data_IF_584758703518
#
_entry.id   IF_584758703518
#
_cell.length_a   1.000
_cell.length_b   1.000
_cell.length_c   1.000
_cell.angle_alpha   90.00
_cell.angle_beta   90.00
_cell.angle_gamma   90.00
#
_symmetry.space_group_name_H-M   'P 1'
#
loop_
_entity.id
_entity.type
_entity.pdbx_description
1 polymer ?
#
# COMPACT_ATOMS: atom_id res chain seq x y z
N UNK A 1 5.84 -2.02 -21.82
CA UNK A 1 4.91 -2.40 -20.87
C UNK A 1 5.55 -2.36 -19.88
N UNK A 2 5.06 -1.72 -18.57
CA UNK A 2 6.09 -1.86 -17.40
C UNK A 2 5.86 -2.67 -16.47
N UNK A 3 6.18 -3.29 -16.81
CA UNK A 3 6.05 -4.86 -15.68
C UNK A 3 6.79 -4.65 -13.85
N UNK A 4 7.69 -3.57 -14.27
CA UNK A 4 7.74 -3.01 -12.81
C UNK A 4 7.01 -2.52 -11.75
N UNK A 5 5.75 -1.90 -12.91
CA UNK A 5 4.82 -0.90 -11.61
C UNK A 5 3.87 -2.11 -11.16
N UNK A 6 4.04 -3.41 -11.46
CA UNK A 6 3.29 -4.43 -10.47
C UNK A 6 3.95 -4.63 -9.00
N UNK A 7 5.48 -4.21 -8.41
CA UNK A 7 6.18 -4.34 -7.66
C UNK A 7 5.28 -2.79 -6.79
N UNK A 8 4.59 -2.12 -7.17
CA UNK A 8 3.91 -1.33 -6.31
C UNK A 8 3.24 -2.24 -4.84
N UNK A 9 2.95 -1.90 -3.58
CA UNK A 9 2.63 -2.61 -2.15
C UNK A 9 1.19 -2.97 -2.63
N UNK A 10 0.16 -1.90 -3.74
CA UNK A 10 -1.24 -1.90 -3.70
C UNK A 10 -1.77 -2.90 -4.44
N UNK A 11 -0.38 -3.25 -5.67
CA UNK A 11 -0.97 -4.43 -6.58
C UNK A 11 -0.67 -5.59 -6.22
N UNK A 12 0.82 -5.94 -5.58
CA UNK A 12 0.77 -6.81 -4.42
C UNK A 12 -0.19 -7.49 -3.89
N UNK A 13 -0.55 -6.38 -3.20
CA UNK A 13 -1.22 -6.29 -1.76
C UNK A 13 -2.76 -6.80 -2.50
N UNK A 14 -3.19 -6.76 -3.44
CA UNK A 14 -4.15 -6.59 -4.23
C UNK A 14 -4.16 -7.94 -4.17
N UNK A 15 -3.49 -8.64 -5.12
CA UNK A 15 -3.30 -9.98 -5.52
C UNK A 15 -3.68 -11.19 -4.22
N UNK A 16 -2.76 -10.67 -3.00
CA UNK A 16 -2.61 -11.44 -2.22
C UNK A 16 -4.17 -11.36 -1.57
N UNK A 17 -4.53 -10.09 -0.99
CA UNK A 17 -6.14 -10.25 -0.18
C UNK A 17 -6.85 -11.02 -1.57
N UNK A 18 -7.26 -11.12 -2.80
CA UNK A 18 -7.65 -11.59 -3.24
C UNK A 18 -7.84 -13.33 -3.08
N UNK A 19 -6.50 -13.26 -3.43
CA UNK A 19 -5.96 -14.75 -2.63
C UNK A 19 -6.67 -15.18 -1.29
N UNK A 20 -6.54 -14.67 -0.41
CA UNK A 20 -6.89 -14.73 0.59
C UNK A 20 -8.38 -14.46 1.18
N UNK A 21 -9.41 -13.93 -0.10
CA UNK A 21 -11.02 -14.34 -0.02
C UNK A 21 -11.37 -15.32 -0.90
N UNK A 22 -10.41 -15.42 -1.74
CA UNK A 22 -10.66 -16.94 -2.39
C UNK A 22 -10.34 -18.69 -1.77
N UNK A 23 -9.43 -18.35 -0.74
CA UNK A 23 -9.16 -19.44 0.45
C UNK A 23 -9.42 -18.93 1.21
N UNK A 24 -10.62 -18.56 1.69
CA UNK A 24 -10.88 -17.89 2.91
C UNK A 24 -9.86 -17.69 4.18
N UNK A 25 -8.78 -17.14 3.76
CA UNK A 25 -7.35 -17.14 4.94
C UNK A 25 -7.12 -16.07 5.41
N UNK A 26 -7.64 -15.59 6.71
CA UNK A 26 -7.35 -14.48 7.59
C UNK A 26 -6.06 -13.97 7.60
N UNK A 27 -5.51 -14.88 7.41
CA UNK A 27 -3.63 -14.23 7.61
C UNK A 27 -2.81 -13.70 6.50
N UNK A 28 -3.45 -13.87 5.08
CA UNK A 28 -3.24 -13.24 3.82
C UNK A 28 -3.60 -11.97 3.99
N UNK A 29 -4.86 -12.10 4.31
CA UNK A 29 -5.79 -10.59 4.08
C UNK A 29 -4.92 -9.87 5.48
N UNK A 30 -4.87 -10.08 6.66
CA UNK A 30 -4.54 -9.08 7.45
C UNK A 30 -3.08 -9.55 7.12
N UNK A 31 -2.09 -10.01 6.36
CA UNK A 31 -0.55 -9.20 6.66
C UNK A 31 -0.54 -8.27 5.47
N UNK A 32 -1.28 -8.38 4.59
CA UNK A 32 -1.60 -7.22 3.61
C UNK A 32 -2.35 -6.01 4.25
N UNK A 33 -3.12 -5.74 5.26
CA UNK A 33 -3.88 -4.50 5.81
C UNK A 33 -2.85 -4.40 6.89
N UNK A 34 -1.86 -4.82 7.15
CA UNK A 34 -0.66 -4.52 8.13
C UNK A 34 0.15 -3.18 7.10
N UNK A 35 0.07 -3.89 6.00
CA UNK A 35 1.48 -2.83 4.77
C UNK A 35 0.22 -1.78 4.58
N UNK A 36 -1.38 -1.95 3.86
CA UNK A 36 -2.10 -1.00 3.16
C UNK A 36 -2.95 -0.51 3.94
N UNK A 37 -3.38 -0.41 5.16
CA UNK A 37 -4.39 0.45 5.88
C UNK A 37 -3.78 1.70 5.83
N UNK A 38 -2.79 2.01 6.98
CA UNK A 38 -2.64 3.71 6.51
C UNK A 38 -2.24 4.06 5.11
N UNK A 39 -1.44 3.23 4.23
CA UNK A 39 -1.04 4.29 3.20
C UNK A 39 -1.95 4.31 2.13
N UNK A 40 -3.41 3.42 2.14
CA UNK A 40 -4.20 3.50 1.37
C UNK A 40 -5.41 4.86 1.94
N UNK A 41 -5.76 4.46 3.09
CA UNK A 41 -6.24 5.69 3.70
C UNK A 41 -5.44 7.22 3.57
N UNK A 42 -4.28 7.01 4.01
CA UNK A 42 -3.35 8.33 3.51
C UNK A 42 -4.26 8.94 2.00
N UNK A 43 -3.83 8.17 1.21
CA UNK A 43 -4.50 8.39 -0.45
C UNK A 43 -5.54 8.93 -0.33
N UNK A 44 -6.75 7.76 0.53
CA UNK A 44 -7.76 7.88 -0.23
C UNK A 44 -8.36 9.68 0.47
N UNK A 45 -7.48 10.39 1.34
CA UNK A 45 -7.40 11.46 1.99
C UNK A 45 -7.35 12.66 1.24
N UNK A 46 -6.10 12.13 0.29
CA UNK A 46 -5.37 13.06 -0.40
C UNK A 46 -6.07 12.91 -1.90
N UNK A 47 -6.88 11.91 -2.13
CA UNK A 47 -7.67 11.83 -3.32
C UNK A 47 -9.25 12.87 -2.97
N UNK A 48 -9.69 12.51 -1.57
CA UNK A 48 -11.01 13.53 -1.46
C UNK A 48 -10.47 14.79 -1.66
N UNK A 49 -9.25 15.44 -1.03
CA UNK A 49 -8.84 16.81 -0.69
C UNK A 49 -8.61 17.57 -2.10
N UNK A 50 -8.52 16.18 -3.19
CA UNK A 50 -8.07 16.83 -4.63
C UNK A 50 -9.85 17.45 -4.92
N UNK A 51 -10.94 16.20 -4.57
CA UNK A 51 -12.34 16.68 -5.14
C UNK A 51 -12.42 17.73 -4.89
N UNK A 52 -12.38 18.30 -3.86
CA UNK A 52 -12.06 19.25 -3.13
C UNK A 52 -11.97 20.78 -3.21
N UNK A 53 -10.85 20.64 -3.39
CA UNK A 53 -9.74 21.72 -3.88
C UNK A 53 -9.30 21.84 -5.60
N UNK A 54 -9.26 20.83 -6.04
CA UNK A 54 -9.02 20.47 -7.50
C UNK A 54 -7.11 20.76 -7.44
N UNK A 55 -6.35 20.13 -6.15
CA UNK A 55 -4.83 20.42 -5.68
C UNK A 55 -4.71 18.85 -5.07
N UNK A 56 -3.80 18.59 -5.14
CA UNK A 56 -3.21 17.31 -4.15
C UNK A 56 -2.24 18.32 -2.96
N UNK A 57 -2.69 17.46 -1.98
CA UNK A 57 -2.25 18.15 -0.47
C UNK A 57 -0.59 17.42 -0.08
N UNK A 58 -0.61 16.09 -0.93
CA UNK A 58 0.26 15.36 -0.74
C UNK A 58 1.38 15.01 -1.98
N UNK A 59 0.89 15.28 -3.14
CA UNK A 59 1.34 14.78 -4.30
C UNK A 59 1.16 13.39 -4.77
N UNK A 60 0.60 12.65 -4.18
CA UNK A 60 0.05 11.34 -4.35
C UNK A 60 -1.26 10.72 -5.01
N UNK A 61 -1.99 11.81 -5.31
CA UNK A 61 -2.68 11.49 -6.32
C UNK A 61 -3.13 11.75 -7.37
N UNK A 62 -2.06 13.38 -7.91
CA UNK A 62 -1.80 13.60 -9.05
C UNK A 62 -2.13 13.48 -10.49
N UNK A 63 -1.44 11.91 -10.54
CA UNK A 63 -1.95 10.82 -11.70
C UNK A 63 -2.94 9.81 -11.98
N UNK A 64 -4.00 10.17 -11.03
CA UNK A 64 -5.13 9.85 -11.30
C UNK A 64 -5.63 10.51 -11.98
N UNK A 65 -5.29 12.44 -11.88
CA UNK A 65 -6.30 13.27 -12.64
C UNK A 65 -5.70 13.40 -13.75
N UNK A 66 -4.76 13.25 -14.07
CA UNK A 66 -3.61 13.40 -15.42
C UNK A 66 -4.34 12.98 -15.92
N UNK A 67 -4.49 13.64 -17.92
CA UNK A 67 -4.60 12.49 -18.97
C UNK A 67 -3.78 11.24 -18.81
N UNK A 68 -4.52 9.71 -19.31
CA UNK A 68 -4.20 8.84 -18.90
C UNK A 68 -5.01 7.88 -19.54
N UNK A 69 -4.76 6.61 -19.42
CA UNK A 69 -5.39 5.35 -19.47
C UNK A 69 -6.70 5.11 -18.74
N UNK A 70 -8.02 4.91 -19.55
CA UNK A 70 -8.87 4.81 -18.55
C UNK A 70 -9.10 3.85 -17.72
N UNK A 71 -8.37 2.35 -18.20
CA UNK A 71 -8.28 1.34 -17.44
C UNK A 71 -7.66 1.54 -16.17
N UNK A 72 -6.07 2.10 -16.08
CA UNK A 72 -5.58 2.85 -15.19
C UNK A 72 -6.15 3.27 -13.94
N UNK A 73 -6.96 4.09 -14.63
CA UNK A 73 -7.44 4.88 -13.23
C UNK A 73 -8.86 3.75 -12.56
N UNK A 74 -9.74 3.03 -13.66
CA UNK A 74 -10.49 1.99 -13.30
C UNK A 74 -9.64 1.12 -12.23
N UNK A 75 -8.56 0.89 -12.61
CA UNK A 75 -7.31 -0.22 -11.62
C UNK A 75 -7.56 0.58 -10.25
N UNK A 76 -7.13 1.61 -10.53
CA UNK A 76 -6.37 2.96 -9.23
C UNK A 76 -7.40 2.68 -8.22
N UNK A 77 -8.97 3.02 -8.86
CA UNK A 77 -10.57 3.58 -8.42
C UNK A 77 -10.48 1.59 -6.55
N UNK A 78 -9.91 1.12 -7.20
CA UNK A 78 -9.94 -0.26 -6.06
C UNK A 78 -9.08 -0.07 -4.28
N UNK A 79 -8.05 1.47 -4.88
CA UNK A 79 -7.69 1.66 -3.15
C UNK A 79 -8.95 2.16 -2.15
N UNK A 80 -10.23 2.66 -2.78
CA UNK A 80 -11.72 3.01 -2.27
C UNK A 80 -12.19 1.83 -1.40
N UNK A 81 -12.08 1.09 -2.13
CA UNK A 81 -12.65 -0.34 -1.92
C UNK A 81 -11.86 -1.39 -1.29
N UNK A 82 -10.37 -1.69 -1.33
CA UNK A 82 -9.85 -2.79 -0.84
C UNK A 82 -9.92 -2.98 0.82
N UNK A 83 -9.75 -1.77 1.37
CA UNK A 83 -9.43 -1.66 2.64
C UNK A 83 -10.86 -1.98 3.05
N UNK A 84 -11.97 -1.27 2.95
CA UNK A 84 -12.66 -1.21 3.66
C UNK A 84 -13.82 -3.16 3.42
N UNK A 85 -13.33 -3.40 2.31
CA UNK A 85 -13.70 -5.02 2.17
C UNK A 85 -12.99 -5.90 3.07
N UNK A 86 -11.54 -5.68 3.03
CA UNK A 86 -10.61 -6.08 3.86
C UNK A 86 -10.37 -6.36 5.07
N UNK A 87 -11.06 -5.29 5.63
CA UNK A 87 -10.97 -5.12 7.25
C UNK A 87 -12.60 -6.09 7.29
N UNK A 88 -13.94 -5.45 6.37
CA UNK A 88 -14.69 -6.45 6.99
C UNK A 88 -15.03 -7.84 6.66
N UNK A 89 -14.24 -8.42 5.99
CA UNK A 89 -14.03 -9.32 5.62
C UNK A 89 -13.42 -10.54 7.12
N UNK A 90 -12.62 -9.78 8.00
CA UNK A 90 -11.72 -10.41 8.62
C UNK A 90 -12.64 -10.59 9.84
N UNK A 91 -14.33 -10.21 10.06
CA UNK A 91 -14.90 -10.81 11.15
C UNK A 91 -15.48 -12.09 10.84
N UNK A 92 -15.60 -12.68 9.44
CA UNK A 92 -16.49 -13.81 9.21
C UNK A 92 -15.26 -14.62 9.29
N UNK A 93 -13.86 -14.61 8.43
CA UNK A 93 -13.04 -15.30 8.08
C UNK A 93 -12.52 -15.72 9.49
N UNK A 94 -12.51 -16.96 9.93
CA UNK A 94 -12.21 -18.11 11.18
C UNK A 94 -10.75 -18.56 10.55
N UNK A 95 -9.90 -17.79 10.79
CA UNK A 95 -8.45 -18.38 10.51
C UNK A 95 -6.84 -18.00 11.30
N UNK A 96 -6.27 -18.33 11.62
CA UNK A 96 -5.36 -18.17 12.69
C UNK A 96 -4.47 -16.81 11.97
N UNK A 97 -3.73 -15.85 12.73
CA UNK A 97 -3.33 -14.96 11.74
C UNK A 97 -1.62 -14.35 12.59
N UNK A 98 -1.31 -15.80 13.42
CA UNK A 98 0.23 -15.67 13.88
C UNK A 98 1.26 -15.16 12.55
N UNK A 99 2.09 -14.69 13.13
CA UNK A 99 3.34 -14.49 12.17
C UNK A 99 3.00 -13.49 11.04
N UNK A 100 1.67 -12.89 10.80
CA UNK A 100 0.95 -12.32 9.87
C UNK A 100 2.34 -10.55 9.89
N UNK A 101 2.40 -10.27 10.59
CA UNK A 101 3.29 -9.13 10.76
C UNK A 101 4.67 -9.22 10.57
N UNK A 102 5.04 -10.46 10.95
CA UNK A 102 6.73 -10.91 10.30
C UNK A 102 6.32 -11.34 8.73
N UNK A 103 5.32 -11.88 8.53
CA UNK A 103 5.28 -11.79 7.07
C UNK A 103 5.40 -10.86 6.50
N UNK A 104 4.64 -9.48 6.69
CA UNK A 104 4.05 -8.62 6.42
C UNK A 104 5.88 -7.37 6.33
N UNK A 105 6.21 -7.22 7.11
CA UNK A 105 7.78 -6.92 7.68
C UNK A 105 8.68 -7.68 6.63
N UNK A 106 8.85 -9.14 6.24
CA UNK A 106 9.64 -9.60 5.37
C UNK A 106 9.07 -9.39 3.62
N UNK A 107 7.75 -8.82 3.65
CA UNK A 107 7.39 -9.29 2.03
C UNK A 107 8.00 -7.33 1.80
N UNK A 108 7.88 -6.47 2.63
CA UNK A 108 7.89 -4.96 2.08
C UNK A 108 9.03 -4.86 1.98
N UNK A 109 10.43 -5.30 2.90
CA UNK A 109 11.54 -5.55 2.72
C UNK A 109 11.82 -6.49 1.41
N UNK A 110 11.97 -7.14 1.09
CA UNK A 110 12.01 -8.01 -0.36
C UNK A 110 11.39 -7.24 -1.31
N UNK A 111 10.16 -6.62 -1.12
CA UNK A 111 9.28 -5.36 -2.32
C UNK A 111 10.39 -4.02 -2.02
N UNK A 112 11.05 -3.73 -0.63
CA UNK A 112 12.14 -2.29 -1.25
C UNK A 112 12.74 -3.26 -1.84
N UNK A 113 13.82 -3.91 -1.64
CA UNK A 113 15.35 -4.63 -2.53
C UNK A 113 14.91 -5.13 -3.83
N UNK A 114 13.81 -5.64 -4.87
CA UNK A 114 13.61 -5.09 -5.74
C UNK A 114 13.00 -4.31 -6.63
N UNK A 115 12.47 -3.43 -5.72
CA UNK A 115 12.40 -1.76 -6.05
C UNK A 115 13.55 -1.15 -6.90
N UNK A 116 14.57 -1.29 -5.83
CA UNK A 116 15.83 -0.42 -6.25
C UNK A 116 16.51 -1.11 -7.19
N UNK A 117 16.43 -3.00 -7.25
CA UNK A 117 17.27 -3.57 -8.68
C UNK A 117 16.39 -3.38 -9.95
N UNK A 118 15.08 -3.02 -10.05
CA UNK A 118 14.50 -3.16 -10.98
C UNK A 118 13.73 -1.55 -11.30
N UNK A 119 13.88 -0.76 -10.33
CA UNK A 119 13.22 0.56 -10.94
C UNK A 119 14.64 1.77 -10.82
N UNK A 120 13.82 3.33 -10.79
CA UNK A 120 14.88 3.84 -11.23
C UNK A 120 13.84 5.44 -9.93
N UNK A 121 15.04 6.56 -9.49
CA UNK A 121 14.04 7.62 -8.82
C UNK A 121 12.85 8.51 -9.74
N UNK A 122 12.93 8.11 -11.01
CA UNK A 122 12.02 8.54 -11.69
C UNK A 122 10.75 7.69 -11.97
N UNK A 123 10.76 6.66 -11.08
CA UNK A 123 9.64 5.83 -11.51
C UNK A 123 9.40 5.64 -10.11
N UNK A 124 10.23 5.70 -8.96
CA UNK A 124 10.04 5.59 -7.44
C UNK A 124 9.34 4.80 -7.09
N UNK A 125 9.15 3.53 -7.64
CA UNK A 125 7.99 2.58 -6.97
C UNK A 125 8.07 2.14 -5.18
N UNK A 126 7.23 1.86 -4.97
CA UNK A 126 7.27 2.11 -3.32
C UNK A 126 7.70 3.44 -2.67
N UNK A 127 8.38 4.27 -3.40
CA UNK A 127 8.60 5.92 -3.09
C UNK A 127 10.38 5.48 -2.47
N UNK A 128 10.50 3.87 -2.80
CA UNK A 128 12.18 3.96 -1.82
C UNK A 128 13.29 4.59 -2.27
N UNK A 129 13.51 5.80 -3.26
CA UNK A 129 14.26 6.58 -3.83
C UNK A 129 13.95 8.27 -2.69
N UNK A 130 12.55 8.68 -2.74
CA UNK A 130 12.31 9.75 -2.07
C UNK A 130 11.25 10.01 -2.20
N UNK A 131 10.65 10.66 -0.88
CA UNK A 131 9.09 11.20 -0.71
C UNK A 131 8.50 11.65 -1.57
N UNK A 132 6.81 11.60 -1.47
CA UNK A 132 6.09 12.08 -2.56
C UNK A 132 6.77 13.52 -2.48
N UNK A 133 6.77 14.45 -1.66
CA UNK A 133 6.92 15.63 -1.23
C UNK A 133 8.28 16.34 -1.57
N UNK A 134 8.90 15.32 -2.35
CA UNK A 134 10.61 15.63 -2.85
C UNK A 134 11.09 15.58 -1.46
N UNK A 135 11.19 15.76 -0.11
CA UNK A 135 11.68 16.03 0.94
C UNK A 135 12.91 15.52 1.15
N UNK A 136 13.74 16.20 1.28
CA UNK A 136 16.03 16.03 0.89
C UNK A 136 15.72 15.68 2.25
N UNK A 137 15.70 14.18 2.85
CA UNK A 137 15.84 13.69 4.16
C UNK A 137 17.08 12.52 3.92
N UNK A 138 17.86 12.87 5.21
CA UNK A 138 19.01 11.95 5.16
C UNK A 138 18.91 10.88 5.41
N UNK A 139 19.54 10.13 4.79
CA UNK A 139 19.72 8.60 5.17
C UNK A 139 17.84 8.40 4.71
N UNK A 140 17.56 8.20 4.00
CA UNK A 140 16.39 8.28 2.93
C UNK A 140 15.89 6.71 3.80
N UNK A 141 16.65 5.53 3.25
CA UNK A 141 16.50 4.66 3.15
C UNK A 141 16.38 3.92 4.66
N UNK A 142 16.70 4.55 5.78
CA UNK A 142 16.65 4.46 7.21
C UNK A 142 15.03 5.03 7.56
N UNK A 143 15.10 5.87 7.25
CA UNK A 143 13.33 6.99 6.91
C UNK A 143 12.16 5.99 6.65
N UNK A 144 12.38 5.49 5.45
CA UNK A 144 11.95 4.91 4.55
C UNK A 144 11.38 3.52 5.53
N UNK A 145 12.20 3.00 6.16
CA UNK A 145 12.10 1.53 6.91
C UNK A 145 11.56 2.00 8.65
N UNK A 146 11.98 2.54 9.24
CA UNK A 146 10.89 2.96 10.42
C UNK A 146 9.95 3.68 10.30
N UNK A 147 9.82 4.43 8.96
CA UNK A 147 8.21 4.61 8.60
C UNK A 147 7.21 3.66 7.92
N UNK A 148 7.63 2.51 7.21
CA UNK A 148 6.92 1.31 6.70
C UNK A 148 7.05 0.64 7.77
N UNK A 149 7.35 -0.12 8.86
CA UNK A 149 7.53 -0.46 9.60
C UNK A 149 6.68 0.13 10.97
N UNK A 150 6.67 1.59 11.35
CA UNK A 150 6.03 1.69 12.28
C UNK A 150 4.85 1.87 11.79
N UNK A 151 4.56 1.85 10.30
CA UNK A 151 2.59 1.89 10.03
C UNK A 151 2.11 0.18 10.20
N UNK A 152 2.81 -0.63 9.65
CA UNK A 152 2.98 -1.97 9.99
C UNK A 152 2.73 -2.17 11.67
N UNK A 153 3.46 -2.08 12.37
CA UNK A 153 3.39 -2.10 13.42
C UNK A 153 1.41 -1.59 14.46
N UNK A 154 1.67 -0.37 13.97
CA UNK A 154 0.56 0.65 14.60
C UNK A 154 -0.57 -0.44 14.02
N UNK A 155 -0.70 -0.89 12.62
CA UNK A 155 -2.41 -1.41 12.10
C UNK A 155 -2.14 -2.73 12.46
N UNK A 156 -0.75 -3.61 12.65
CA UNK A 156 -1.12 -4.69 13.49
C UNK A 156 -1.68 -4.90 14.78
N UNK A 157 -1.39 -3.63 15.51
CA UNK A 157 -2.18 -3.64 16.92
C UNK A 157 -3.63 -2.86 16.77
N UNK A 158 -3.87 -2.04 15.71
CA UNK A 158 -5.05 -1.84 15.18
C UNK A 158 -5.97 -3.46 14.79
N UNK A 159 -5.89 -3.64 14.21
CA UNK A 159 -6.11 -5.21 13.42
C UNK A 159 -6.43 -6.58 14.60
N UNK A 160 -5.59 -6.34 15.82
CA UNK A 160 -5.46 -7.29 16.98
C UNK A 160 -6.76 -6.64 17.63
N UNK A 161 -7.54 -5.99 17.38
CA UNK A 161 -9.09 -5.81 18.36
C UNK A 161 -10.14 -5.91 17.40
N UNK A 162 -9.98 -6.67 16.21
CA UNK A 162 -11.17 -6.80 15.45
C UNK A 162 -10.48 -8.34 15.47
#
# INVERSE_FOLDING_TARGET
KDFVAILWFCYVGLIIIGVGFLKKNKFLIKSQLNILLIPLIIWGFDFLYYLIFEVSLLNIVDYFFLPGPILSKIITTQHLFTIPLAVYSLRFIKSKTENAKLFSITQVSILFILSIIFSNPEKNINWVYHTPLNLNLPFYSVVWFIVVFGMIFITDKILKKI
#
